data_IF_928663297352
#
_entry.id   IF_928663297352
#
_cell.length_a   1.000
_cell.length_b   1.000
_cell.length_c   1.000
_cell.angle_alpha   90.00
_cell.angle_beta   90.00
_cell.angle_gamma   90.00
#
_symmetry.space_group_name_H-M   'P 1'
#
loop_
_entity.id
_entity.type
_entity.pdbx_description
1 polymer ?
#
# COMPACT_ATOMS: atom_id res chain seq x y z
N UNK A 1 -24.82 -9.57 -12.05
CA UNK A 1 -24.12 -10.77 -12.95
C UNK A 1 -23.01 -11.28 -11.83
N UNK A 2 -23.16 -12.30 -11.31
CA UNK A 2 -22.73 -13.06 -10.23
C UNK A 2 -21.14 -12.83 -11.07
N UNK A 3 -19.82 -12.59 -10.28
CA UNK A 3 -18.62 -12.73 -10.73
C UNK A 3 -18.73 -14.33 -10.65
N UNK A 4 -18.74 -15.41 -11.42
CA UNK A 4 -18.36 -16.84 -11.08
C UNK A 4 -16.69 -16.35 -11.01
N UNK A 5 -16.22 -16.59 -9.86
CA UNK A 5 -14.97 -16.95 -9.57
C UNK A 5 -14.48 -18.17 -10.53
N UNK A 6 -13.29 -18.16 -11.28
CA UNK A 6 -12.38 -19.25 -12.01
C UNK A 6 -11.87 -19.75 -10.52
N UNK A 7 -12.55 -21.04 -10.53
CA UNK A 7 -11.96 -21.97 -9.38
C UNK A 7 -10.38 -22.74 -9.80
N UNK A 8 -9.31 -21.87 -9.50
CA UNK A 8 -7.60 -22.26 -9.60
C UNK A 8 -7.77 -23.96 -9.13
N UNK A 9 -6.88 -24.48 -10.18
CA UNK A 9 -6.44 -26.13 -9.77
C UNK A 9 -5.25 -25.98 -8.65
N UNK A 10 -4.52 -25.28 -8.07
CA UNK A 10 -3.47 -25.12 -7.09
C UNK A 10 -4.07 -25.31 -5.41
N UNK A 11 -3.96 -26.13 -4.71
CA UNK A 11 -4.59 -26.35 -3.36
C UNK A 11 -3.92 -25.68 -2.37
N UNK A 12 -4.36 -24.72 -1.87
CA UNK A 12 -3.54 -23.48 -0.78
C UNK A 12 -2.77 -24.57 0.45
N UNK A 13 -1.68 -24.78 0.62
CA UNK A 13 -0.98 -25.71 1.50
C UNK A 13 -0.82 -24.91 2.93
N UNK A 14 -2.00 -24.69 3.61
CA UNK A 14 -1.33 -24.15 5.24
C UNK A 14 -0.24 -25.08 5.92
N UNK A 15 0.63 -24.57 6.75
CA UNK A 15 1.46 -25.24 7.76
C UNK A 15 2.01 -23.94 8.93
N UNK A 16 2.24 -24.24 9.86
CA UNK A 16 2.62 -24.16 10.89
C UNK A 16 4.11 -23.08 10.43
N UNK A 17 3.73 -21.83 10.99
CA UNK A 17 5.09 -21.04 11.39
C UNK A 17 6.44 -21.24 11.69
N UNK A 18 7.61 -21.34 11.62
CA UNK A 18 8.66 -21.46 12.00
C UNK A 18 8.86 -21.66 13.01
N UNK A 19 8.02 -20.23 13.96
CA UNK A 19 8.26 -19.94 14.68
C UNK A 19 6.94 -20.41 16.00
N UNK A 20 6.27 -21.14 15.75
CA UNK A 20 5.10 -21.69 16.38
C UNK A 20 4.94 -23.45 16.81
N UNK A 21 4.84 -23.81 18.25
CA UNK A 21 5.10 -24.83 18.39
C UNK A 21 4.24 -25.76 19.10
N UNK A 22 3.96 -26.60 18.84
CA UNK A 22 3.12 -26.91 19.05
C UNK A 22 2.70 -28.29 20.41
N UNK A 23 2.37 -28.39 21.64
CA UNK A 23 2.43 -29.64 22.61
C UNK A 23 1.43 -29.56 23.52
N UNK A 24 1.21 -30.87 24.24
CA UNK A 24 0.05 -30.92 25.01
C UNK A 24 0.84 -30.51 26.85
N UNK A 25 -0.47 -29.88 27.10
CA UNK A 25 -0.30 -29.77 28.90
C UNK A 25 -1.57 -30.62 29.61
N UNK A 26 -0.75 -31.26 30.08
CA UNK A 26 -2.30 -32.06 31.12
C UNK A 26 -3.82 -32.61 30.12
N UNK A 27 -3.44 -32.92 28.92
CA UNK A 27 -4.18 -33.31 27.41
C UNK A 27 -4.65 -31.99 27.34
N UNK A 28 -4.16 -31.09 27.44
CA UNK A 28 -4.88 -29.80 26.60
C UNK A 28 -3.86 -29.04 25.55
N UNK A 29 -4.32 -29.07 24.06
CA UNK A 29 -3.77 -28.76 22.84
C UNK A 29 -3.80 -26.98 23.49
N UNK A 30 -2.11 -26.72 23.09
CA UNK A 30 -1.52 -25.35 22.70
C UNK A 30 -0.67 -25.41 22.36
N UNK A 31 -0.23 -23.95 21.18
CA UNK A 31 0.49 -23.56 21.00
C UNK A 31 1.30 -22.47 21.29
N UNK A 32 2.74 -22.67 21.48
CA UNK A 32 3.38 -21.87 21.86
C UNK A 32 3.92 -21.06 20.32
N UNK A 33 3.90 -19.44 20.58
CA UNK A 33 4.88 -18.71 19.60
C UNK A 33 5.57 -18.18 20.08
N UNK A 34 7.25 -18.13 19.44
CA UNK A 34 8.72 -17.89 20.17
C UNK A 34 8.57 -16.50 19.94
N UNK A 35 8.14 -16.19 18.43
CA UNK A 35 8.31 -15.10 17.91
C UNK A 35 7.50 -13.76 19.14
N UNK A 36 6.22 -14.05 19.32
CA UNK A 36 5.34 -13.07 20.21
C UNK A 36 5.24 -13.37 21.50
N UNK A 37 6.30 -14.68 22.32
CA UNK A 37 6.47 -15.23 23.42
C UNK A 37 5.19 -15.02 24.39
N UNK A 38 4.05 -15.91 23.62
CA UNK A 38 2.69 -16.37 23.65
C UNK A 38 2.31 -17.69 24.05
N UNK A 39 1.98 -18.14 24.63
CA UNK A 39 0.59 -19.04 24.16
C UNK A 39 -0.83 -18.61 24.07
N UNK A 40 -1.00 -19.55 23.87
CA UNK A 40 -2.86 -19.78 23.24
C UNK A 40 -2.82 -21.13 23.58
N UNK A 41 -3.82 -21.51 24.11
CA UNK A 41 -4.99 -22.80 24.41
C UNK A 41 -5.45 -23.07 23.31
N UNK A 42 -5.79 -24.25 23.00
CA UNK A 42 -6.89 -24.93 22.04
C UNK A 42 -7.75 -25.49 22.67
N UNK A 43 -9.19 -25.63 21.79
CA UNK A 43 -9.73 -26.73 22.07
C UNK A 43 -9.50 -27.79 21.32
N UNK A 44 -10.19 -29.27 21.44
CA UNK A 44 -9.90 -30.21 20.90
C UNK A 44 -9.84 -30.01 19.36
N UNK A 45 -11.09 -29.14 18.76
CA UNK A 45 -11.21 -29.48 17.00
C UNK A 45 -9.88 -28.74 16.49
N UNK A 46 -9.76 -27.09 17.06
CA UNK A 46 -8.33 -26.54 17.09
C UNK A 46 -7.63 -27.36 17.26
N UNK A 47 -7.35 -27.91 17.68
CA UNK A 47 -6.18 -29.10 18.36
C UNK A 47 -5.73 -29.64 16.51
N UNK A 48 -7.18 -30.25 16.86
CA UNK A 48 -7.36 -31.67 15.68
C UNK A 48 -6.64 -31.15 14.20
N UNK A 49 -7.69 -29.58 14.02
CA UNK A 49 -7.02 -28.70 12.69
C UNK A 49 -5.79 -28.50 12.63
N UNK A 50 -5.15 -27.78 14.00
CA UNK A 50 -3.86 -27.69 13.81
C UNK A 50 -2.87 -28.64 13.43
N UNK A 51 -2.85 -30.10 14.44
CA UNK A 51 -1.88 -31.24 13.87
C UNK A 51 -2.57 -31.76 12.61
N UNK A 52 -3.12 -31.42 11.60
CA UNK A 52 -3.62 -31.75 10.57
C UNK A 52 -2.75 -31.03 9.53
N UNK A 53 -3.11 -29.86 9.72
CA UNK A 53 -2.30 -28.35 9.07
C UNK A 53 -0.84 -28.78 8.86
N UNK A 54 -0.67 -29.24 10.28
CA UNK A 54 1.39 -29.49 10.43
C UNK A 54 1.38 -30.94 9.80
N UNK A 55 0.61 -31.65 9.54
CA UNK A 55 1.41 -32.92 8.80
C UNK A 55 1.25 -32.43 7.40
N UNK A 56 0.73 -31.35 6.69
CA UNK A 56 0.77 -30.97 5.31
C UNK A 56 -0.85 -31.35 5.04
N UNK A 57 -1.70 -31.91 5.66
CA UNK A 57 -3.04 -31.73 5.17
C UNK A 57 -4.01 -31.05 4.28
N UNK A 58 -4.29 -31.11 3.37
CA UNK A 58 -5.40 -30.25 2.45
C UNK A 58 -7.02 -29.49 3.36
N UNK A 59 -7.22 -28.26 3.03
CA UNK A 59 -8.26 -28.76 3.60
C UNK A 59 -9.43 -29.23 3.29
N UNK A 60 -9.13 -30.03 1.94
CA UNK A 60 -10.48 -30.92 1.55
C UNK A 60 -10.18 -32.41 2.51
N UNK A 61 -8.95 -32.12 3.03
CA UNK A 61 -8.85 -33.56 3.33
C UNK A 61 -8.94 -32.94 5.01
N UNK A 62 -8.94 -32.14 5.35
CA UNK A 62 -9.35 -31.70 6.96
C UNK A 62 -11.22 -31.56 7.35
N UNK A 63 -12.10 -30.94 6.48
CA UNK A 63 -13.30 -31.10 6.55
C UNK A 63 -14.13 -33.05 6.14
N UNK A 64 -13.18 -33.65 5.17
CA UNK A 64 -13.52 -34.83 4.78
C UNK A 64 -13.46 -35.93 6.57
N UNK A 65 -12.66 -35.57 6.93
CA UNK A 65 -12.18 -36.07 8.42
C UNK A 65 -13.06 -35.70 9.00
N UNK A 66 -13.27 -34.30 9.50
CA UNK A 66 -14.15 -33.57 10.58
C UNK A 66 -15.28 -34.66 10.57
N UNK A 67 -15.74 -34.56 8.95
CA UNK A 67 -17.12 -35.08 8.58
C UNK A 67 -17.64 -36.53 9.28
N UNK A 68 -16.00 -36.99 9.29
CA UNK A 68 -16.24 -38.48 10.14
C UNK A 68 -16.42 -38.48 11.97
N UNK A 69 -15.81 -37.60 12.15
CA UNK A 69 -16.12 -37.01 13.98
C UNK A 69 -17.95 -36.12 13.84
N UNK A 70 -18.89 -36.84 12.60
CA UNK A 70 -20.04 -36.29 13.07
C UNK A 70 -20.24 -33.85 13.04
N UNK A 71 -19.46 -34.33 12.85
CA UNK A 71 -19.18 -32.46 12.45
C UNK A 71 -19.29 -32.62 10.67
N UNK A 72 -20.71 -32.05 10.25
CA UNK A 72 -21.71 -31.50 8.97
C UNK A 72 -20.66 -30.48 8.42
N UNK A 73 -20.31 -30.43 7.33
CA UNK A 73 -19.59 -29.69 6.14
C UNK A 73 -19.75 -27.98 6.54
N UNK A 74 -21.01 -27.60 6.51
CA UNK A 74 -20.66 -26.14 6.81
C UNK A 74 -20.28 -25.59 8.11
N UNK A 75 -20.32 -26.53 9.02
CA UNK A 75 -19.79 -26.27 10.63
C UNK A 75 -18.17 -26.25 10.32
N UNK A 76 -17.85 -27.34 9.75
CA UNK A 76 -16.30 -27.61 9.90
C UNK A 76 -15.40 -26.79 9.17
N UNK A 77 -16.09 -25.96 8.04
CA UNK A 77 -15.87 -24.57 7.70
C UNK A 77 -15.78 -23.67 8.22
N UNK A 78 -16.41 -23.20 8.60
CA UNK A 78 -16.63 -22.12 9.46
C UNK A 78 -15.58 -21.99 10.78
N UNK A 79 -15.69 -23.20 11.41
CA UNK A 79 -14.18 -23.84 12.78
C UNK A 79 -13.14 -23.52 11.70
N UNK A 80 -12.99 -24.21 10.89
CA UNK A 80 -11.27 -24.39 9.98
C UNK A 80 -11.14 -22.52 9.71
N UNK A 81 -12.10 -22.07 9.55
CA UNK A 81 -11.81 -20.48 8.79
C UNK A 81 -11.61 -19.81 10.12
N UNK A 82 -12.50 -20.00 10.97
CA UNK A 82 -12.58 -18.90 12.30
C UNK A 82 -10.91 -19.20 13.24
N UNK A 83 -10.50 -20.34 13.02
CA UNK A 83 -8.87 -20.99 13.46
C UNK A 83 -8.18 -20.33 13.10
N UNK A 84 -7.90 -20.74 11.22
CA UNK A 84 -7.07 -20.21 10.63
C UNK A 84 -6.71 -18.22 10.51
N UNK A 85 -7.97 -17.98 10.51
CA UNK A 85 -8.14 -16.34 10.38
C UNK A 85 -7.56 -15.74 11.77
N UNK A 86 -7.78 -17.01 13.07
CA UNK A 86 -7.59 -16.84 14.00
C UNK A 86 -5.88 -16.73 14.63
N UNK A 87 -5.28 -17.61 13.65
CA UNK A 87 -4.06 -17.94 13.68
C UNK A 87 -2.69 -16.93 12.83
N UNK A 88 -3.41 -16.75 11.54
CA UNK A 88 -2.67 -15.93 10.61
C UNK A 88 -2.86 -14.53 11.37
N UNK A 89 -3.52 -14.07 11.88
CA UNK A 89 -3.63 -12.90 12.87
C UNK A 89 -2.40 -12.62 13.51
N UNK A 90 -2.12 -13.94 14.41
CA UNK A 90 -1.28 -13.98 15.54
C UNK A 90 -0.15 -13.93 15.06
N UNK A 91 0.56 -14.25 13.57
CA UNK A 91 1.56 -15.39 13.06
C UNK A 91 1.89 -16.54 13.04
N UNK A 92 1.31 -17.60 13.55
CA UNK A 92 1.11 -18.66 13.47
C UNK A 92 1.38 -19.53 12.46
N UNK A 93 0.59 -19.30 11.50
CA UNK A 93 0.51 -20.17 10.17
C UNK A 93 1.53 -19.82 9.18
N UNK A 94 1.88 -20.08 8.24
CA UNK A 94 2.43 -19.56 7.30
C UNK A 94 2.08 -20.53 5.76
N UNK A 95 2.07 -20.25 4.62
CA UNK A 95 1.93 -20.76 3.27
C UNK A 95 2.94 -21.52 2.71
N UNK A 96 3.11 -22.37 2.02
CA UNK A 96 3.52 -23.16 1.07
C UNK A 96 3.91 -22.07 -0.34
N UNK A 97 4.81 -21.51 -0.19
CA UNK A 97 5.28 -20.82 -1.51
C UNK A 97 5.56 -21.56 -3.12
N UNK A 98 5.59 -22.54 -2.83
CA UNK A 98 6.30 -23.32 -3.57
C UNK A 98 4.72 -23.52 -4.90
N UNK A 99 3.40 -23.26 -4.59
CA UNK A 99 2.83 -23.41 -5.39
C UNK A 99 2.69 -22.33 -6.52
N UNK A 100 2.72 -22.70 -7.92
CA UNK A 100 2.29 -22.29 -9.20
C UNK A 100 1.67 -21.45 -9.26
N UNK A 101 1.35 -20.01 -8.91
CA UNK A 101 0.80 -18.31 -9.56
C UNK A 101 1.53 -18.47 -11.16
N UNK A 102 0.34 -18.56 -11.91
CA UNK A 102 0.53 -18.25 -12.90
C UNK A 102 0.35 -17.01 -13.85
N UNK A 103 0.03 -16.14 -12.81
CA UNK A 103 -0.34 -14.56 -12.98
C UNK A 103 1.07 -13.82 -12.48
N UNK A 104 1.74 -13.23 -13.22
CA UNK A 104 2.81 -12.71 -12.59
C UNK A 104 3.26 -11.28 -13.50
N UNK A 105 3.48 -9.94 -12.70
CA UNK A 105 4.55 -9.25 -13.11
C UNK A 105 5.73 -8.27 -12.18
N UNK A 106 6.49 -7.95 -12.78
CA UNK A 106 7.21 -6.97 -12.28
C UNK A 106 6.91 -5.88 -12.44
N UNK A 107 7.47 -4.59 -11.22
CA UNK A 107 7.60 -3.31 -11.07
C UNK A 107 8.71 -2.92 -10.30
N UNK A 108 8.94 -1.61 -10.38
CA UNK A 108 9.44 -0.53 -9.93
C UNK A 108 9.11 0.33 -8.98
N UNK A 109 9.50 0.57 -7.79
CA UNK A 109 8.68 1.45 -6.89
C UNK A 109 9.69 2.13 -5.50
N UNK A 110 9.91 3.21 -5.74
CA UNK A 110 10.68 3.97 -4.30
C UNK A 110 12.67 3.17 -4.67
N UNK A 111 12.96 3.05 -6.04
CA UNK A 111 14.06 2.08 -5.92
C UNK A 111 14.21 0.93 -6.19
N UNK A 112 12.74 0.05 -5.42
CA UNK A 112 12.78 -1.35 -5.28
C UNK A 112 12.26 -2.23 -6.09
N UNK A 113 12.89 -3.41 -6.69
CA UNK A 113 11.72 -4.32 -7.90
C UNK A 113 11.61 -4.96 -7.00
N UNK A 114 9.95 -4.79 -7.52
CA UNK A 114 9.14 -5.28 -6.85
C UNK A 114 8.77 -6.83 -7.49
N UNK A 115 8.39 -7.90 -7.54
CA UNK A 115 7.90 -8.72 -8.15
C UNK A 115 6.52 -9.54 -7.56
N UNK A 116 5.39 -9.40 -8.58
CA UNK A 116 3.89 -9.67 -7.78
C UNK A 116 3.61 -11.11 -8.85
N UNK A 117 2.74 -11.86 -7.79
CA UNK A 117 2.54 -13.40 -8.32
C UNK A 117 0.86 -13.23 -7.76
N UNK A 118 -0.06 -13.97 -8.63
CA UNK A 118 -1.29 -13.95 -8.30
C UNK A 118 -1.46 -15.05 -8.58
N UNK A 119 -2.15 -16.14 -7.69
CA UNK A 119 -3.24 -17.35 -8.37
C UNK A 119 -3.88 -17.02 -9.55
N UNK A 120 -4.80 -16.17 -9.82
CA UNK A 120 -5.49 -15.83 -10.86
C UNK A 120 -5.27 -15.06 -11.21
N UNK A 121 -6.10 -14.27 -12.48
CA UNK A 121 -6.47 -13.02 -13.35
C UNK A 121 -6.76 -12.16 -12.78
N UNK A 122 -8.18 -12.27 -12.06
CA UNK A 122 -8.44 -11.21 -11.25
C UNK A 122 -7.83 -10.56 -9.93
N UNK A 123 -7.59 -11.65 -9.02
CA UNK A 123 -6.52 -10.70 -8.43
C UNK A 123 -5.39 -10.35 -8.73
N UNK A 124 -4.47 -10.73 -9.94
CA UNK A 124 -3.76 -10.14 -10.75
C UNK A 124 -3.77 -8.89 -11.07
N UNK A 125 -5.13 -8.15 -11.36
CA UNK A 125 -5.86 -7.21 -12.33
C UNK A 125 -6.28 -6.52 -11.35
N UNK A 126 -6.27 -6.68 -10.25
CA UNK A 126 -6.91 -5.79 -8.53
C UNK A 126 -5.38 -5.13 -8.22
N UNK A 127 -4.08 -6.30 -8.33
CA UNK A 127 -3.05 -5.82 -8.09
C UNK A 127 -2.27 -4.66 -9.58
N UNK A 128 -1.73 -5.27 -10.75
CA UNK A 128 -1.67 -4.12 -11.75
C UNK A 128 -1.86 -2.82 -11.38
N UNK A 129 -3.27 -2.88 -10.98
CA UNK A 129 -4.46 -1.59 -10.90
C UNK A 129 -3.47 -0.15 -10.32
N UNK A 130 -2.76 -1.54 -9.02
CA UNK A 130 -1.85 0.29 -8.31
C UNK A 130 -0.59 0.42 -8.47
N UNK A 131 0.03 -0.07 -10.07
CA UNK A 131 1.06 0.85 -10.39
C UNK A 131 0.76 1.46 -11.82
N UNK A 132 2.06 2.48 -12.07
CA UNK A 132 2.02 3.01 -13.10
C UNK A 132 2.30 2.27 -14.14
N UNK A 133 3.20 1.75 -14.43
CA UNK A 133 3.86 0.76 -14.80
C UNK A 133 4.15 -0.45 -14.33
N UNK A 134 4.34 -1.27 -15.05
CA UNK A 134 4.53 -3.13 -15.29
C UNK A 134 5.05 -3.65 -16.48
N UNK A 135 6.24 -4.84 -16.16
CA UNK A 135 7.11 -5.21 -17.03
C UNK A 135 6.86 -6.89 -16.79
N UNK A 136 7.17 -7.72 -18.06
CA UNK A 136 7.00 -9.20 -17.56
C UNK A 136 8.34 -9.86 -17.09
N UNK A 137 9.39 -8.79 -16.93
CA UNK A 137 10.70 -9.06 -16.58
C UNK A 137 10.81 -10.15 -15.87
N UNK A 138 11.40 -11.16 -16.21
CA UNK A 138 12.13 -11.86 -14.95
C UNK A 138 13.25 -11.58 -14.06
N UNK A 139 13.63 -11.30 -13.30
CA UNK A 139 14.97 -10.88 -12.27
C UNK A 139 14.99 -10.77 -10.81
N UNK A 140 16.27 -11.01 -9.97
CA UNK A 140 16.10 -10.90 -8.58
C UNK A 140 15.11 -9.59 -7.72
N UNK A 141 14.37 -9.87 -7.49
CA UNK A 141 13.25 -8.74 -7.15
C UNK A 141 13.80 -8.29 -5.18
N UNK A 142 13.51 -7.10 -4.91
CA UNK A 142 14.08 -6.66 -3.65
C UNK A 142 12.71 -7.17 -2.54
N UNK A 143 11.22 -7.35 -3.24
CA UNK A 143 10.21 -7.54 -2.63
C UNK A 143 9.64 -8.83 -3.63
N UNK A 144 9.41 -9.41 -3.02
CA UNK A 144 8.10 -10.80 -3.47
C UNK A 144 6.77 -10.69 -3.27
N UNK A 145 5.46 -10.40 -4.04
CA UNK A 145 4.20 -10.23 -3.26
C UNK A 145 3.84 -11.33 -3.83
N UNK A 146 3.20 -12.14 -2.87
CA UNK A 146 2.09 -13.60 -3.54
C UNK A 146 0.72 -13.35 -2.76
N UNK A 147 -0.19 -13.43 -3.51
CA UNK A 147 -1.09 -13.48 -3.67
C UNK A 147 -2.32 -14.58 -4.03
N UNK A 148 -3.24 -14.84 -3.33
CA UNK A 148 -4.24 -16.29 -3.63
C UNK A 148 -5.24 -16.59 -2.59
N UNK A 149 -6.49 -17.34 -3.62
CA UNK A 149 -7.63 -17.28 -3.25
C UNK A 149 -7.70 -18.46 -1.66
N UNK A 150 -8.46 -18.12 -0.46
CA UNK A 150 -8.70 -18.96 0.70
C UNK A 150 -10.17 -18.70 0.87
N UNK A 151 -11.03 -19.71 -0.15
CA UNK A 151 -12.21 -19.56 0.32
C UNK A 151 -12.53 -17.80 -0.21
N UNK A 152 -13.55 -17.34 0.75
CA UNK A 152 -14.16 -15.55 0.35
C UNK A 152 -12.94 -14.50 0.89
N UNK A 153 -11.71 -15.38 1.25
CA UNK A 153 -10.52 -14.37 1.65
C UNK A 153 -9.22 -14.33 0.52
N UNK A 154 -8.99 -13.27 0.35
CA UNK A 154 -7.39 -13.75 0.04
C UNK A 154 -6.13 -13.67 1.06
N UNK A 155 -5.78 -14.44 0.74
CA UNK A 155 -4.00 -14.50 1.48
C UNK A 155 -3.45 -14.35 0.64
N UNK A 156 -1.87 -13.15 1.75
CA UNK A 156 -1.14 -12.94 0.60
C UNK A 156 0.11 -12.89 1.78
N UNK A 157 1.12 -12.54 1.52
CA UNK A 157 2.65 -12.42 1.90
C UNK A 157 4.11 -12.07 1.38
N UNK A 158 4.90 -11.75 2.00
CA UNK A 158 6.50 -11.42 1.18
C UNK A 158 6.77 -10.34 1.13
N UNK A 159 5.95 -9.44 1.74
CA UNK A 159 5.95 -7.71 2.41
C UNK A 159 6.67 -7.62 3.38
N UNK A 160 6.40 -8.66 4.14
CA UNK A 160 7.22 -8.97 5.33
C UNK A 160 7.26 -9.84 5.90
N UNK A 161 7.70 -10.17 7.54
CA UNK A 161 7.82 -12.07 7.53
C UNK A 161 6.26 -12.58 7.75
N UNK A 162 5.40 -11.84 7.96
CA UNK A 162 4.03 -12.63 8.62
C UNK A 162 3.57 -13.05 7.01
N UNK A 163 2.45 -13.53 7.12
CA UNK A 163 1.15 -14.00 6.41
C UNK A 163 0.32 -13.08 6.56
N UNK A 164 -0.53 -12.84 5.74
CA UNK A 164 -2.05 -12.11 5.83
C UNK A 164 -3.05 -12.34 5.50
N UNK A 165 -4.10 -11.59 5.59
CA UNK A 165 -5.29 -12.12 4.97
C UNK A 165 -6.45 -10.47 4.87
N UNK A 166 -7.17 -11.10 3.99
CA UNK A 166 -8.07 -9.37 3.45
C UNK A 166 -9.32 -10.08 2.85
N UNK A 167 -10.37 -9.30 2.62
CA UNK A 167 -10.93 -9.24 1.44
C UNK A 167 -10.37 -9.05 0.19
N UNK A 168 -11.37 -9.42 -0.54
CA UNK A 168 -10.75 -9.30 -2.45
C UNK A 168 -10.86 -7.60 -2.75
N UNK A 169 -11.71 -7.25 -2.01
CA UNK A 169 -11.75 -5.63 -2.62
C UNK A 169 -11.05 -4.78 -1.79
N UNK A 170 -10.45 -5.12 -0.34
CA UNK A 170 -9.43 -4.44 0.01
C UNK A 170 -7.76 -5.35 -0.03
N UNK A 171 -7.54 -6.36 -1.31
CA UNK A 171 -6.10 -6.50 -1.42
C UNK A 171 -5.51 -5.39 -2.24
N UNK A 172 -5.35 -4.46 -2.65
CA UNK A 172 -5.25 -3.54 -3.46
C UNK A 172 -4.85 -2.55 -2.54
N UNK A 173 -5.85 -1.93 -1.90
CA UNK A 173 -5.53 -0.97 -0.57
C UNK A 173 -4.60 -1.77 0.53
N UNK A 174 -4.53 -2.46 0.94
CA UNK A 174 -4.27 -3.64 1.91
C UNK A 174 -2.60 -3.67 1.79
N UNK A 175 -1.84 -4.35 0.16
CA UNK A 175 -1.04 -3.91 -0.54
C UNK A 175 -0.10 -2.87 -0.34
N UNK A 176 -0.65 -1.85 -0.97
CA UNK A 176 -0.62 -0.56 -1.27
C UNK A 176 0.42 0.15 0.33
N UNK A 177 -0.31 -0.44 1.34
CA UNK A 177 -0.15 0.69 2.45
C UNK A 177 0.85 -0.39 3.58
N UNK A 178 0.79 -1.99 3.02
CA UNK A 178 2.15 -2.60 3.73
C UNK A 178 3.57 -2.13 2.58
N UNK A 179 3.40 -1.79 1.89
CA UNK A 179 4.19 -1.68 0.99
C UNK A 179 5.49 -0.37 0.84
N UNK A 180 4.00 0.43 1.48
CA UNK A 180 4.39 1.71 1.80
C UNK A 180 5.44 1.68 3.09
N UNK A 181 4.42 0.73 3.94
CA UNK A 181 5.46 0.93 5.20
C UNK A 181 6.86 0.33 5.37
N UNK A 182 6.59 -0.74 4.53
CA UNK A 182 8.16 -1.14 4.20
C UNK A 182 8.94 -0.40 3.52
N UNK A 183 8.50 0.19 2.83
CA UNK A 183 9.87 1.55 1.79
C UNK A 183 9.90 2.59 2.62
N UNK A 184 9.38 2.98 3.27
CA UNK A 184 9.30 4.15 4.86
C UNK A 184 10.54 3.47 5.26
N UNK A 185 10.16 2.27 5.97
CA UNK A 185 11.40 1.35 6.89
C UNK A 185 12.39 0.94 6.45
N UNK A 186 13.22 1.16 5.29
CA UNK A 186 14.08 1.01 4.65
C UNK A 186 15.26 1.60 5.09
N UNK A 187 16.38 1.34 5.27
CA UNK A 187 17.44 2.28 6.13
C UNK A 187 18.22 3.27 4.94
N UNK A 188 17.08 3.86 3.73
CA UNK A 188 17.62 4.53 2.72
C UNK A 188 17.12 5.62 2.96
N UNK A 189 16.59 6.22 3.78
CA UNK A 189 15.53 7.14 3.95
C UNK A 189 15.98 7.83 5.19
N UNK A 190 16.52 8.86 5.33
CA UNK A 190 15.98 9.88 6.65
C UNK A 190 14.40 9.92 7.22
N UNK A 191 13.48 9.85 6.35
CA UNK A 191 11.87 9.91 7.35
C UNK A 191 11.19 10.62 5.77
N UNK A 192 9.95 10.49 6.26
CA UNK A 192 9.14 10.57 4.92
C UNK A 192 8.02 11.77 5.14
N UNK A 193 7.28 12.52 3.82
CA UNK A 193 6.49 13.77 4.20
C UNK A 193 5.09 13.08 3.57
N UNK A 194 4.17 13.29 4.37
CA UNK A 194 2.57 13.07 3.89
C UNK A 194 2.55 14.11 2.91
N UNK A 195 3.07 13.69 1.38
CA UNK A 195 3.09 15.03 0.55
C UNK A 195 2.60 13.99 -1.07
N UNK A 196 1.62 14.63 -1.73
CA UNK A 196 2.09 14.37 -3.36
C UNK A 196 2.91 15.33 -3.90
N UNK A 197 3.80 14.41 -4.50
CA UNK A 197 5.00 14.91 -5.49
C UNK A 197 5.17 14.48 -6.93
N UNK A 198 5.99 15.75 -7.24
CA UNK A 198 5.49 15.69 -8.75
C UNK A 198 6.83 16.78 -9.75
N UNK A 199 7.00 16.66 -10.66
CA UNK A 199 8.07 17.06 -10.93
C UNK A 199 7.98 18.01 -12.24
N UNK A 200 8.95 19.07 -12.16
CA UNK A 200 8.73 20.47 -12.98
C UNK A 200 10.09 20.80 -13.63
N UNK A 201 10.68 20.92 -14.46
CA UNK A 201 12.05 21.41 -15.41
C UNK A 201 12.91 20.72 -14.51
N UNK A 202 12.90 19.22 -13.63
CA UNK A 202 14.05 18.78 -13.23
C UNK A 202 13.76 19.23 -11.75
N UNK A 203 12.90 20.07 -11.07
CA UNK A 203 12.74 19.87 -9.77
C UNK A 203 11.50 19.30 -9.72
N UNK A 204 11.52 18.91 -8.21
CA UNK A 204 10.41 18.49 -7.49
C UNK A 204 9.58 19.81 -6.91
N UNK A 205 8.11 19.65 -6.87
CA UNK A 205 7.08 20.22 -6.03
C UNK A 205 6.35 18.95 -5.09
N UNK A 206 6.02 19.18 -3.99
CA UNK A 206 5.21 19.10 -2.79
C UNK A 206 4.45 19.62 -2.68
N UNK A 207 2.96 19.09 -2.61
CA UNK A 207 1.72 19.09 -2.03
C UNK A 207 1.77 18.72 -1.05
N UNK A 208 1.93 19.38 -0.12
CA UNK A 208 1.57 19.42 1.84
C UNK A 208 0.14 19.57 1.98
N UNK A 209 -0.20 18.96 2.79
CA UNK A 209 -1.72 19.25 3.65
C UNK A 209 -2.33 18.14 3.92
N UNK A 210 -3.27 18.56 4.58
CA UNK A 210 -4.38 17.92 5.39
C UNK A 210 -5.07 16.48 4.69
N UNK A 211 -5.29 15.50 5.18
CA UNK A 211 -6.67 14.38 4.61
C UNK A 211 -7.61 15.35 4.12
N UNK A 212 -7.84 15.30 2.76
CA UNK A 212 -9.00 15.52 1.91
C UNK A 212 -8.66 17.01 1.87
N UNK A 213 -7.71 17.63 2.09
CA UNK A 213 -7.05 19.22 1.23
C UNK A 213 -7.17 19.48 0.21
N UNK A 214 -7.26 18.39 -0.92
CA UNK A 214 -7.11 17.88 -2.49
C UNK A 214 -5.74 18.09 -3.07
N UNK A 215 -4.99 17.11 -2.12
CA UNK A 215 -3.77 17.03 -2.89
C UNK A 215 -3.22 15.98 -3.82
N UNK A 216 -4.15 14.75 -4.48
CA UNK A 216 -4.24 13.71 -5.31
C UNK A 216 -5.36 14.58 -6.49
N UNK A 217 -5.80 15.15 -5.99
CA UNK A 217 -6.94 16.29 -6.99
C UNK A 217 -6.08 16.96 -7.86
N UNK A 218 -5.24 17.96 -6.65
CA UNK A 218 -4.55 18.70 -7.61
C UNK A 218 -2.90 18.52 -8.28
N UNK A 219 -2.71 17.49 -7.69
CA UNK A 219 -1.44 16.44 -8.69
C UNK A 219 -2.34 15.95 -9.70
N UNK A 220 -3.65 15.54 -10.07
CA UNK A 220 -4.33 15.22 -11.25
C UNK A 220 -4.04 16.15 -12.24
N UNK A 221 -4.64 17.20 -11.65
CA UNK A 221 -4.75 18.34 -12.66
C UNK A 221 -3.69 19.43 -13.03
N UNK A 222 -2.50 19.19 -12.26
CA UNK A 222 -1.19 19.94 -12.96
C UNK A 222 -0.38 18.50 -13.90
N UNK A 223 -0.44 17.19 -13.85
CA UNK A 223 -0.34 16.71 -14.51
C UNK A 223 -0.90 16.43 -16.07
N UNK A 224 -1.98 16.88 -15.39
CA UNK A 224 -2.99 17.13 -17.17
C UNK A 224 -2.55 18.58 -18.00
N UNK A 225 -1.64 19.38 -16.69
CA UNK A 225 -1.22 20.37 -17.23
C UNK A 225 0.74 20.26 -17.71
N UNK A 226 0.80 18.62 -17.67
CA UNK A 226 2.21 18.84 -18.12
C UNK A 226 3.43 18.54 -16.91
N UNK A 227 3.01 18.22 -15.72
CA UNK A 227 3.92 18.41 -14.71
C UNK A 227 4.04 16.88 -14.67
N UNK A 228 5.29 16.12 -14.28
CA UNK A 228 5.54 14.55 -13.76
C UNK A 228 5.19 14.46 -12.99
N UNK A 229 4.18 12.95 -12.43
CA UNK A 229 4.04 12.55 -11.73
C UNK A 229 5.20 11.85 -10.97
N UNK A 230 5.14 11.93 -9.57
CA UNK A 230 5.90 11.54 -8.88
C UNK A 230 5.36 10.27 -7.41
N UNK A 231 4.10 10.88 -7.23
CA UNK A 231 3.55 9.80 -6.15
C UNK A 231 2.24 10.96 -5.43
N UNK A 232 1.72 10.35 -4.91
CA UNK A 232 0.34 11.40 -4.33
C UNK A 232 0.34 11.21 -2.45
N UNK A 233 1.08 10.36 -2.13
CA UNK A 233 0.93 10.20 -0.60
C UNK A 233 1.65 10.30 0.07
N UNK A 234 2.85 9.72 -0.32
CA UNK A 234 4.00 9.90 0.33
C UNK A 234 5.52 10.12 -0.39
N UNK A 235 6.20 11.36 0.02
CA UNK A 235 7.65 11.85 -0.47
C UNK A 235 8.50 11.02 0.36
N UNK A 236 9.47 10.09 -0.38
CA UNK A 236 10.78 9.97 0.98
C UNK A 236 11.93 10.83 0.90
N UNK A 237 12.44 11.14 1.98
CA UNK A 237 13.88 11.96 1.90
C UNK A 237 15.17 11.44 2.10
N UNK A 238 16.05 12.16 1.49
CA UNK A 238 17.05 11.36 1.16
C UNK A 238 18.26 12.59 2.13
N UNK A 239 19.15 12.10 2.67
CA UNK A 239 20.02 12.74 3.63
C UNK A 239 20.90 14.45 2.99
N UNK A 240 20.33 14.57 1.82
CA UNK A 240 21.12 15.43 1.10
C UNK A 240 19.79 16.61 0.93
N UNK A 241 18.53 16.40 1.10
CA UNK A 241 16.78 16.85 1.15
C UNK A 241 16.99 16.80 -0.39
N UNK A 242 17.12 15.65 -1.15
CA UNK A 242 16.41 15.53 -2.10
C UNK A 242 15.42 14.36 -1.88
N UNK A 243 14.08 14.62 -2.82
CA UNK A 243 13.17 14.09 -2.64
C UNK A 243 12.53 12.51 -3.40
N UNK A 244 12.22 11.56 -3.20
CA UNK A 244 11.62 10.52 -3.81
C UNK A 244 10.62 10.19 -3.78
N UNK A 245 9.33 10.36 -4.69
CA UNK A 245 8.08 9.78 -4.96
C UNK A 245 7.77 8.14 -4.71
N UNK A 246 6.51 7.97 -4.32
CA UNK A 246 6.16 6.89 -4.08
C UNK A 246 5.71 6.53 -5.60
N UNK A 247 5.35 6.05 -6.83
CA UNK A 247 4.84 6.41 -7.81
C UNK A 247 3.77 5.18 -7.96
N UNK A 248 3.31 5.27 -7.14
CA UNK A 248 1.91 3.90 -7.01
C UNK A 248 0.63 4.88 -8.29
N UNK A 249 0.08 4.31 -8.94
CA UNK A 249 -1.28 4.50 -9.99
C UNK A 249 -2.07 6.10 -8.73
N UNK A 250 -2.50 6.94 -9.10
CA UNK A 250 -3.31 7.76 -8.62
C UNK A 250 -4.58 7.61 -8.15
N UNK A 251 -4.61 7.92 -6.74
CA UNK A 251 -5.84 7.43 -5.54
C UNK A 251 -7.13 8.11 -6.24
N UNK A 252 -8.14 7.82 -6.67
CA UNK A 252 -9.28 8.44 -6.84
C UNK A 252 -10.04 7.84 -5.39
N UNK A 253 -10.94 8.82 -4.87
CA UNK A 253 -11.95 9.08 -4.18
C UNK A 253 -13.22 8.41 -5.41
N UNK A 254 -14.42 8.14 -4.75
CA UNK A 254 -15.64 7.98 -5.55
C UNK A 254 -16.00 9.52 -6.50
N UNK A 255 -16.31 10.24 -5.45
CA UNK A 255 -16.62 11.75 -5.65
C UNK A 255 -15.01 12.58 -6.67
N UNK A 256 -14.56 11.77 -7.04
CA UNK A 256 -13.29 12.39 -8.29
C UNK A 256 -13.17 11.40 -9.52
N UNK A 257 -14.12 10.26 -9.57
CA UNK A 257 -13.95 9.16 -10.66
C UNK A 257 -14.01 10.00 -12.10
N UNK A 258 -14.81 11.23 -12.12
CA UNK A 258 -15.33 11.68 -13.40
C UNK A 258 -14.24 12.61 -14.22
N UNK A 259 -13.15 12.53 -13.29
CA UNK A 259 -12.04 13.48 -13.55
C UNK A 259 -10.72 12.39 -14.26
N UNK A 260 -10.99 11.05 -13.68
CA UNK A 260 -10.27 10.15 -14.79
C UNK A 260 -10.19 10.41 -16.50
N UNK A 261 -11.20 11.34 -16.81
CA UNK A 261 -10.85 11.62 -18.29
C UNK A 261 -9.74 12.82 -18.36
N UNK A 262 -9.22 13.59 -17.43
CA UNK A 262 -7.61 13.97 -17.67
C UNK A 262 -6.74 13.57 -18.12
N UNK A 263 -7.01 12.17 -18.04
CA UNK A 263 -5.51 11.45 -18.29
C UNK A 263 -6.12 10.19 -19.47
N UNK A 264 -7.05 9.94 -19.13
CA UNK A 264 -7.74 8.65 -19.58
C UNK A 264 -9.35 8.67 -20.00
N UNK A 265 -10.05 9.15 -21.31
CA UNK A 265 -11.16 9.53 -21.55
C UNK A 265 -12.14 7.82 -21.00
N UNK A 266 -11.68 6.99 -21.61
CA UNK A 266 -12.08 5.72 -21.42
C UNK A 266 -11.89 4.40 -20.50
N UNK A 267 -11.25 5.03 -19.19
CA UNK A 267 -10.69 4.50 -18.27
C UNK A 267 -11.84 3.60 -17.19
N UNK A 268 -12.08 2.45 -17.86
CA UNK A 268 -13.01 1.50 -16.11
C UNK A 268 -12.10 1.01 -15.19
N UNK A 269 -11.73 1.64 -14.33
CA UNK A 269 -10.79 1.13 -13.13
C UNK A 269 -11.68 -0.12 -12.00
N UNK A 270 -10.66 -1.04 -11.99
CA UNK A 270 -11.53 -2.05 -10.76
C UNK A 270 -11.91 -0.96 -9.35
N UNK A 271 -12.87 -0.76 -8.69
CA UNK A 271 -13.36 -0.53 -7.97
C UNK A 271 -12.52 -1.27 -6.34
N UNK A 272 -11.81 -1.01 -5.64
CA UNK A 272 -11.45 -1.81 -4.19
C UNK A 272 -12.39 -0.68 -3.22
N UNK A 273 -12.00 -1.12 -1.86
CA UNK A 273 -12.43 -0.96 -0.40
C UNK A 273 -11.92 -1.03 0.35
N UNK A 274 -11.09 0.50 1.10
CA UNK A 274 -10.63 0.66 2.29
C UNK A 274 -10.71 0.22 3.29
N UNK A 275 -9.68 0.15 4.21
CA UNK A 275 -10.12 -0.91 5.65
C UNK A 275 -11.29 0.36 6.74
N UNK A 276 -11.20 1.45 5.79
CA UNK A 276 -12.13 2.77 6.46
C UNK A 276 -13.65 2.87 5.74
N UNK A 277 -13.43 1.65 4.86
CA UNK A 277 -14.52 1.30 3.87
C UNK A 277 -15.21 2.34 2.91
N UNK A 278 -13.91 3.42 2.33
CA UNK A 278 -13.68 4.04 1.46
C UNK A 278 -14.18 2.81 0.14
N UNK A 279 -14.52 3.55 -0.82
CA UNK A 279 -14.45 3.31 -2.19
C UNK A 279 -13.46 3.93 -3.21
N UNK A 280 -12.04 3.23 -3.72
CA UNK A 280 -11.38 3.98 -4.72
C UNK A 280 -11.06 3.07 -5.36
N UNK A 281 -10.31 3.94 -6.85
CA UNK A 281 -9.90 3.70 -8.26
C UNK A 281 -8.54 3.74 -8.18
N UNK A 282 -7.35 3.17 -8.88
CA UNK A 282 -5.96 3.92 -8.88
C UNK A 282 -5.86 3.86 -10.68
N UNK A 283 -5.69 5.20 -10.38
CA UNK A 283 -5.63 5.93 -11.98
C UNK A 283 -3.90 6.09 -12.56
N UNK A 284 -3.36 4.87 -13.36
CA UNK A 284 -2.48 4.63 -13.48
C UNK A 284 -2.00 6.05 -14.50
N UNK A 285 -0.81 6.86 -13.96
CA UNK A 285 -0.37 7.61 -14.14
C UNK A 285 1.14 7.42 -15.52
N UNK A 286 0.61 7.89 -16.98
CA UNK A 286 1.57 7.40 -17.68
C UNK A 286 2.93 8.28 -17.61
N UNK A 287 4.50 7.72 -17.72
CA UNK A 287 5.73 8.15 -17.26
C UNK A 287 5.63 9.12 -16.22
N UNK A 288 5.26 8.18 -15.27
CA UNK A 288 5.91 8.75 -13.65
C UNK A 288 7.28 8.30 -13.36
N UNK A 289 7.92 10.21 -12.75
CA UNK A 289 9.16 9.80 -12.51
C UNK A 289 9.02 8.60 -11.13
N UNK A 290 10.04 8.29 -11.19
CA UNK A 290 10.74 7.13 -10.10
C UNK A 290 12.26 7.06 -9.40
N UNK A 291 12.56 8.17 -9.08
CA UNK A 291 13.69 8.60 -8.75
C UNK A 291 14.10 10.00 -7.71
N UNK A 292 14.93 10.57 -7.22
CA UNK A 292 14.85 11.41 -6.21
C UNK A 292 15.43 12.77 -7.14
N UNK A 293 15.14 13.95 -6.47
CA UNK A 293 15.12 15.02 -7.24
C UNK A 293 15.18 16.28 -6.00
N UNK A 294 15.96 17.41 -6.48
CA UNK A 294 16.26 18.50 -5.57
C UNK A 294 14.61 18.95 -5.90
N UNK A 295 14.25 19.78 -4.35
CA UNK A 295 12.84 19.99 -3.96
C UNK A 295 12.72 21.24 -4.71
N UNK A 296 12.10 22.55 -5.71
CA UNK A 296 12.17 23.40 -5.86
C UNK A 296 10.92 24.16 -5.48
N UNK A 297 9.64 23.61 -4.86
CA UNK A 297 8.34 23.90 -4.70
C UNK A 297 7.95 23.66 -3.45
N UNK A 298 7.47 23.97 -2.49
CA UNK A 298 7.14 23.50 -1.13
C UNK A 298 5.62 24.35 -1.00
N UNK A 299 4.46 23.62 -1.37
CA UNK A 299 3.00 24.13 -1.68
C UNK A 299 2.55 23.94 -0.10
N UNK A 300 2.04 24.61 0.76
CA UNK A 300 1.08 23.65 1.46
C UNK A 300 -0.34 24.43 1.33
N UNK A 301 -0.81 23.45 1.44
CA UNK A 301 -2.75 23.29 1.22
C UNK A 301 -3.72 23.88 2.34
N UNK A 302 -4.37 25.16 1.62
CA UNK A 302 -5.23 25.55 2.45
C UNK A 302 -6.67 25.52 1.81
N UNK A 303 -7.53 24.55 1.61
CA UNK A 303 -8.43 24.19 1.09
C UNK A 303 -9.98 25.54 1.53
N UNK A 304 -10.49 26.18 0.70
CA UNK A 304 -11.74 26.94 1.78
C UNK A 304 -13.11 26.49 0.86
N UNK A 305 -14.12 27.08 1.35
CA UNK A 305 -15.76 26.78 0.28
C UNK A 305 -15.86 27.48 -1.05
N UNK A 306 -15.52 28.42 -0.68
CA UNK A 306 -15.55 30.48 -1.55
C UNK A 306 -14.13 30.58 -1.30
N UNK A 307 -14.05 31.83 -3.04
CA UNK A 307 -12.86 32.99 -2.83
C UNK A 307 -12.17 32.41 -4.00
N UNK A 308 -11.81 33.29 -4.69
CA UNK A 308 -10.29 33.04 -5.56
C UNK A 308 -8.69 32.39 -4.89
N UNK A 309 -8.02 31.63 -6.12
CA UNK A 309 -7.14 31.06 -5.04
C UNK A 309 -5.57 32.25 -5.10
N UNK A 310 -5.15 32.07 -4.22
CA UNK A 310 -4.29 33.00 -3.80
C UNK A 310 -3.11 32.30 -3.43
N UNK A 311 -1.60 32.87 -3.27
CA UNK A 311 -0.57 32.43 -3.41
C UNK A 311 0.15 33.28 -2.23
N UNK A 312 0.30 32.69 -1.34
CA UNK A 312 1.01 33.48 -0.48
C UNK A 312 2.76 32.88 0.06
N UNK A 313 3.85 33.74 0.23
CA UNK A 313 5.11 33.33 0.57
C UNK A 313 4.92 33.18 1.59
N UNK A 314 6.17 32.08 2.26
CA UNK A 314 6.22 31.70 3.50
C UNK A 314 8.00 31.62 4.00
N UNK A 315 7.90 32.20 5.15
CA UNK A 315 9.12 32.02 5.08
C UNK A 315 9.86 30.72 5.68
N UNK A 316 11.24 30.75 5.89
CA UNK A 316 12.20 28.75 5.96
C UNK A 316 11.24 28.57 6.87
N UNK A 317 11.21 29.06 8.44
CA UNK A 317 10.88 28.99 9.88
C UNK A 317 9.48 28.61 9.69
N UNK A 318 8.79 29.02 9.02
CA UNK A 318 6.98 28.55 8.89
C UNK A 318 7.12 26.90 8.42
N UNK A 319 7.85 27.22 7.01
CA UNK A 319 8.09 26.28 6.35
C UNK A 319 8.36 24.69 7.09
N UNK A 320 9.39 24.92 7.77
CA UNK A 320 9.68 24.03 8.42
C UNK A 320 9.58 23.57 9.38
N UNK A 321 8.47 24.43 10.28
CA UNK A 321 7.86 24.07 11.36
C UNK A 321 6.34 23.19 11.00
N UNK A 322 5.75 23.38 9.46
CA UNK A 322 4.99 22.82 8.76
C UNK A 322 5.32 21.56 8.50
N UNK A 323 6.63 21.49 7.79
CA UNK A 323 6.77 20.47 7.40
C UNK A 323 7.44 19.34 8.31
N UNK A 324 7.61 19.67 9.99
CA UNK A 324 7.77 19.09 11.02
C UNK A 324 6.69 18.37 11.33
N UNK A 325 5.71 19.19 11.10
CA UNK A 325 4.21 18.23 11.50
C UNK A 325 3.74 17.77 10.74
N UNK A 326 4.10 17.62 9.59
CA UNK A 326 3.48 16.28 8.28
C UNK A 326 4.53 15.18 8.43
N UNK A 327 5.62 15.25 8.95
CA UNK A 327 6.84 14.17 8.80
C UNK A 327 6.63 13.06 9.69
N UNK A 328 6.73 12.07 8.92
CA UNK A 328 7.12 10.67 9.70
C UNK A 328 7.96 9.75 9.36
N UNK A 329 8.75 9.23 10.75
CA UNK A 329 9.97 8.74 10.65
C UNK A 329 9.56 7.18 11.21
N UNK A 330 10.48 6.20 11.18
CA UNK A 330 10.27 4.90 11.91
C UNK A 330 10.15 4.73 13.31
N UNK A 331 10.71 5.50 13.84
CA UNK A 331 10.68 5.67 15.53
C UNK A 331 9.78 6.42 15.91
N UNK A 332 9.41 7.06 14.62
CA UNK A 332 8.10 8.55 15.84
C UNK A 332 8.70 9.68 15.46
N UNK A 333 10.18 10.47 15.46
CA UNK A 333 10.73 11.16 15.63
C UNK A 333 11.75 11.25 14.90
N UNK A 334 12.29 12.71 14.63
CA UNK A 334 12.70 13.45 13.82
C UNK A 334 13.60 12.99 14.00
N UNK A 335 15.45 12.65 13.40
CA UNK A 335 16.33 12.30 13.30
C UNK A 335 16.93 13.82 13.23
N UNK A 336 18.62 14.43 13.69
CA UNK A 336 19.65 15.23 13.65
C UNK A 336 19.77 15.37 12.07
N UNK A 337 19.57 14.47 11.05
CA UNK A 337 20.11 13.86 9.84
C UNK A 337 18.84 14.62 9.19
N UNK A 338 17.65 13.79 9.89
CA UNK A 338 16.73 14.05 8.85
C UNK A 338 16.41 15.89 9.34
N UNK A 339 16.28 16.58 10.52
CA UNK A 339 16.60 18.34 10.71
C UNK A 339 17.45 18.61 9.51
N UNK A 340 18.34 18.34 9.28
CA UNK A 340 19.26 18.58 8.45
C UNK A 340 18.82 18.61 7.16
N UNK A 341 18.64 17.76 6.49
CA UNK A 341 18.08 17.38 5.62
C UNK A 341 16.60 18.41 5.08
N UNK A 342 15.91 18.23 6.42
CA UNK A 342 14.63 19.54 6.48
C UNK A 342 15.05 21.24 5.91
N UNK A 343 16.06 21.56 6.60
CA UNK A 343 17.12 22.80 6.35
C UNK A 343 17.53 22.88 4.92
N UNK A 344 18.28 21.43 4.24
CA UNK A 344 18.55 21.67 3.01
C UNK A 344 17.31 21.96 2.08
N UNK A 345 16.12 21.48 1.99
CA UNK A 345 14.91 21.62 1.94
C UNK A 345 14.49 22.87 1.42
N UNK A 346 13.97 22.98 2.95
CA UNK A 346 13.64 24.51 2.97
C UNK A 346 14.21 25.97 2.54
N UNK A 347 15.85 25.82 2.32
CA UNK A 347 16.92 26.52 1.72
C UNK A 347 16.98 26.74 0.73
N UNK A 348 16.93 25.82 -0.54
CA UNK A 348 16.87 25.12 -1.96
C UNK A 348 15.21 25.76 -2.71
N UNK A 349 14.14 25.11 -1.60
CA UNK A 349 12.76 25.49 -2.16
C UNK A 349 11.99 27.00 -1.98
N UNK A 350 11.30 27.35 -2.84
CA UNK A 350 10.52 28.54 -2.58
C UNK A 350 9.11 27.70 -2.10
N UNK A 351 8.72 28.06 -1.07
CA UNK A 351 7.03 27.97 -0.13
C UNK A 351 5.95 28.53 -0.20
N UNK A 352 5.26 28.34 -0.29
CA UNK A 352 3.97 28.88 -0.07
C UNK A 352 2.85 28.12 0.22
N UNK A 353 2.02 29.52 0.94
CA UNK A 353 0.12 28.92 1.67
C UNK A 353 -0.51 28.90 0.19
N UNK A 354 -1.54 27.92 -0.45
CA UNK A 354 -2.10 28.08 -1.48
C UNK A 354 -3.16 27.75 -1.09
N UNK A 355 -4.07 29.06 -1.17
CA UNK A 355 -5.63 29.16 -0.39
C UNK A 355 -6.42 29.10 -1.91
N UNK A 356 -7.34 28.07 -1.59
CA UNK A 356 -7.94 27.61 -2.92
C UNK A 356 -9.66 26.76 -2.50
N UNK A 357 -10.49 27.09 -3.44
CA UNK A 357 -11.92 26.42 -3.56
C UNK A 357 -11.75 25.37 -4.34
N UNK A 358 -11.43 25.74 -5.73
CA UNK A 358 -11.47 25.06 -7.00
C UNK A 358 -9.89 24.14 -7.78
N UNK A 359 -9.91 23.33 -7.70
CA UNK A 359 -8.36 22.58 -8.15
C UNK A 359 -7.93 23.11 -9.53
N UNK A 360 -9.30 23.48 -10.25
CA UNK A 360 -8.64 23.97 -11.59
C UNK A 360 -8.16 25.72 -11.71
N UNK A 361 -8.33 26.16 -10.75
CA UNK A 361 -8.23 27.65 -10.78
C UNK A 361 -6.40 27.68 -9.91
N UNK A 362 -6.58 26.81 -9.19
CA UNK A 362 -5.10 26.77 -8.20
C UNK A 362 -4.07 26.37 -9.03
N UNK A 363 -4.54 25.41 -10.16
CA UNK A 363 -3.46 24.66 -10.95
C UNK A 363 -2.94 25.74 -12.37
N UNK A 364 -3.75 26.79 -12.07
CA UNK A 364 -3.02 27.62 -12.91
C UNK A 364 -2.03 28.87 -12.19
N UNK A 365 -2.21 29.40 -11.43
CA UNK A 365 -1.86 29.39 -10.13
C UNK A 365 -0.04 28.88 -10.44
N UNK A 366 -0.42 27.60 -10.38
CA UNK A 366 0.79 26.82 -9.73
C UNK A 366 1.91 26.65 -11.03
N UNK A 367 0.78 26.05 -12.17
CA UNK A 367 1.94 26.52 -13.35
C UNK A 367 2.58 27.89 -13.49
N UNK A 368 2.19 29.03 -13.66
CA UNK A 368 2.63 30.48 -13.75
C UNK A 368 3.76 30.70 -12.84
N UNK A 369 3.77 29.46 -11.63
CA UNK A 369 4.31 29.80 -10.65
C UNK A 369 5.96 29.24 -11.11
N UNK A 370 5.48 27.62 -11.22
CA UNK A 370 6.69 26.96 -11.46
C UNK A 370 7.12 27.25 -13.43
N UNK A 371 6.53 28.19 -13.91
CA UNK A 371 6.84 29.21 -15.37
C UNK A 371 8.26 29.77 -15.51
N UNK A 372 8.18 30.70 -13.91
CA UNK A 372 8.70 31.56 -13.46
C UNK A 372 7.60 33.04 -14.26
N UNK A 373 6.52 33.05 -14.06
CA UNK A 373 5.85 34.16 -14.38
C UNK A 373 5.08 34.12 -13.46
N UNK A 374 4.91 34.45 -12.19
CA UNK A 374 4.56 34.13 -10.87
C UNK A 374 5.73 34.65 -9.59
#
# INVERSE_FOLDING_TARGET
MELVLEKSSAEVVLKPAVDAVFALFDGQPVLFSAAGQKIYQLDQVGGFIWCRLAQGASLAAVYHEMGKLDIVEPVARQFVRQAISSWIDRGLLDVDRRMSTNCAFSTVLGRHRISVRAENRDLLQRLVSLFCASDNVDGQADIAVEAMMLEDQVLFGGIDAGLHRCGVEALAPTIKARLTDRLIRSDRWVFALHAASLAKNGAGLLLCGEAGAGKSTLALQLVGAGFQYSGDDVALIESDGTACGIPFALTLKEGSWEWSSVLHSNWDGVTHRRADGAQVRYLPVSNAHNGSLPVGWIIFLNRVASGSPELTALDQLDSMRRLIEGAFAADGRLSTTGFFALKEIVSGARSFLLTYCEAVEARELLVDLCNGKA
#
